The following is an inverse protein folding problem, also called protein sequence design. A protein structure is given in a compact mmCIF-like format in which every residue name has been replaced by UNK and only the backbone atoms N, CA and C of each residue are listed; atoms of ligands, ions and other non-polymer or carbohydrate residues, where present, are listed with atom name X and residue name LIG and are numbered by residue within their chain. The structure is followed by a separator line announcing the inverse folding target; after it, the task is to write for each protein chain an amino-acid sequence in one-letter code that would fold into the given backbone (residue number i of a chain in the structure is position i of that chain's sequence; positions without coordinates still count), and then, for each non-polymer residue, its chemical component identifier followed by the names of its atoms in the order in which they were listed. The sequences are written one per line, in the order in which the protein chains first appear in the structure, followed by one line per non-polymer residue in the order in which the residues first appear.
data_IF_464888076875
#
_entry.id   IF_464888076875
#
_cell.length_a   1.000
_cell.length_b   1.000
_cell.length_c   1.000
_cell.angle_alpha   90.00
_cell.angle_beta   90.00
_cell.angle_gamma   90.00
#
_symmetry.space_group_name_H-M   'P 1'
#
loop_
_entity.id
_entity.type
_entity.pdbx_description
1 polymer ?
#
# COMPACT_ATOMS: atom_id res chain seq x y z
N UNK A 1 -22.47 7.51 41.08
CA UNK A 1 -22.54 8.68 42.08
C UNK A 1 -21.61 9.38 41.94
N UNK A 2 -21.18 10.28 42.59
CA UNK A 2 -20.04 10.99 42.31
C UNK A 2 -18.89 10.42 42.93
N UNK A 3 -18.98 9.69 43.92
CA UNK A 3 -18.13 8.84 44.82
C UNK A 3 -17.11 7.86 43.67
N UNK A 4 -17.57 7.32 42.76
CA UNK A 4 -17.90 6.01 41.79
C UNK A 4 -16.69 6.94 40.77
N UNK A 5 -17.00 7.71 40.32
CA UNK A 5 -15.99 8.98 39.69
C UNK A 5 -14.74 9.33 39.78
N UNK A 6 -14.56 9.91 41.85
CA UNK A 6 -13.62 10.14 41.94
C UNK A 6 -12.60 9.08 42.77
N UNK A 7 -13.11 8.03 42.66
CA UNK A 7 -12.53 6.77 43.58
C UNK A 7 -11.37 6.01 42.13
N UNK A 8 -10.09 6.06 42.09
CA UNK A 8 -8.97 5.80 41.57
C UNK A 8 -8.66 4.35 41.32
N UNK A 9 -9.09 3.54 42.27
CA UNK A 9 -9.45 2.18 42.04
C UNK A 9 -10.42 1.87 41.05
N UNK A 10 -11.38 1.97 41.34
CA UNK A 10 -12.81 1.79 40.37
C UNK A 10 -12.56 2.55 39.27
N UNK A 11 -12.19 3.45 39.24
CA UNK A 11 -11.53 3.89 37.86
C UNK A 11 -10.64 3.34 36.87
N UNK A 12 -9.84 2.98 37.67
CA UNK A 12 -8.48 2.16 36.63
C UNK A 12 -8.92 0.75 36.78
N UNK A 13 -9.70 0.08 36.85
CA UNK A 13 -10.81 -1.19 36.69
C UNK A 13 -11.35 -0.84 35.37
N UNK A 14 -12.24 0.06 35.20
CA UNK A 14 -13.01 0.43 34.58
C UNK A 14 -12.52 0.75 33.40
N UNK A 15 -11.46 1.78 33.06
CA UNK A 15 -10.68 2.45 32.05
C UNK A 15 -10.00 1.09 31.28
N UNK A 16 -9.38 -0.58 32.58
CA UNK A 16 -8.65 -1.10 31.41
C UNK A 16 -9.76 -2.20 31.05
N UNK A 17 -11.10 -2.39 31.33
CA UNK A 17 -11.86 -3.00 30.70
C UNK A 17 -12.51 -2.40 29.20
N UNK A 18 -12.45 -1.32 29.71
CA UNK A 18 -13.03 0.17 28.57
C UNK A 18 -12.33 1.06 29.00
N UNK A 19 -11.48 1.74 27.79
CA UNK A 19 -10.72 2.51 28.01
C UNK A 19 -11.62 4.24 27.91
N UNK A 20 -12.35 4.01 26.75
CA UNK A 20 -13.60 5.31 27.01
C UNK A 20 -14.46 5.57 27.59
N UNK A 21 -13.92 4.96 29.12
CA UNK A 21 -14.36 4.85 30.40
C UNK A 21 -14.09 6.19 31.16
N UNK A 22 -12.95 6.51 30.95
CA UNK A 22 -12.10 7.83 30.15
C UNK A 22 -13.09 9.21 30.87
N UNK A 23 -14.18 9.53 29.76
CA UNK A 23 -14.83 10.20 30.10
C UNK A 23 -15.77 10.83 31.41
N UNK A 24 -15.77 9.38 32.43
CA UNK A 24 -16.77 9.59 32.99
C UNK A 24 -16.02 9.91 34.43
N UNK A 25 -14.37 9.65 34.32
CA UNK A 25 -13.71 10.02 35.83
C UNK A 25 -13.86 11.16 36.07
N UNK A 26 -13.48 11.55 37.23
CA UNK A 26 -13.56 13.15 37.68
C UNK A 26 -12.07 14.08 37.20
N UNK A 27 -12.30 15.11 36.93
CA UNK A 27 -11.38 16.12 36.21
C UNK A 27 -9.55 15.80 36.64
N UNK A 28 -9.56 15.77 38.08
CA UNK A 28 -8.47 14.70 38.63
C UNK A 28 -8.18 13.69 37.86
N UNK A 29 -9.44 12.11 38.00
CA UNK A 29 -8.50 11.23 37.39
C UNK A 29 -8.34 11.09 35.70
N UNK A 30 -8.99 12.01 34.91
CA UNK A 30 -8.39 12.52 33.73
C UNK A 30 -7.55 13.08 33.26
N UNK A 31 -6.94 13.80 34.87
CA UNK A 31 -5.42 13.93 34.68
C UNK A 31 -4.64 13.20 35.60
N UNK A 32 -4.58 12.36 35.69
CA UNK A 32 -4.01 10.68 36.54
C UNK A 32 -3.52 9.92 35.70
N UNK A 33 -2.25 10.08 35.56
CA UNK A 33 -0.88 9.66 34.51
C UNK A 33 -1.20 7.94 34.29
N UNK A 34 -1.37 6.90 35.69
CA UNK A 34 -1.69 5.69 35.71
C UNK A 34 -2.81 5.50 35.31
N UNK A 35 -4.00 6.41 34.94
CA UNK A 35 -5.35 5.77 34.68
C UNK A 35 -5.47 6.71 33.61
N UNK A 36 -4.71 7.43 32.42
CA UNK A 36 -5.29 7.79 31.37
C UNK A 36 -4.18 6.99 31.06
N UNK A 37 -3.07 6.92 31.21
CA UNK A 37 -2.29 5.64 30.54
C UNK A 37 -2.85 3.94 30.78
N UNK A 38 -3.48 3.91 31.48
CA UNK A 38 -4.13 2.31 31.35
C UNK A 38 -5.04 2.72 30.26
N UNK A 39 -6.28 3.97 30.67
CA UNK A 39 -6.83 3.92 29.05
C UNK A 39 -6.24 3.78 27.82
N UNK A 40 -5.77 4.70 27.22
CA UNK A 40 -5.14 4.97 26.20
C UNK A 40 -4.21 3.70 25.62
N UNK A 41 -3.95 2.82 26.33
CA UNK A 41 -3.27 1.42 26.11
C UNK A 41 -4.65 0.41 25.90
N UNK A 42 -5.25 0.59 26.16
CA UNK A 42 -6.61 -0.31 26.24
C UNK A 42 -7.31 0.37 25.02
N UNK A 43 -7.28 1.55 25.06
CA UNK A 43 -7.84 2.05 23.50
C UNK A 43 -7.39 4.00 23.30
N UNK A 44 -6.85 3.82 22.29
CA UNK A 44 -6.07 5.43 21.58
C UNK A 44 -7.02 6.09 21.77
N UNK A 45 -7.91 5.98 21.27
CA UNK A 45 -9.12 7.24 21.11
C UNK A 45 -9.47 7.45 22.24
N UNK A 46 -9.03 6.59 23.42
CA UNK A 46 -9.56 7.31 25.09
C UNK A 46 -8.57 8.71 25.02
N UNK A 47 -7.90 9.09 24.85
CA UNK A 47 -6.90 10.23 24.88
C UNK A 47 -7.65 11.75 24.67
N UNK A 48 -9.13 11.58 23.70
CA UNK A 48 -9.95 12.06 24.13
C UNK A 48 -10.53 12.76 24.94
N UNK A 49 -10.08 12.18 26.43
CA UNK A 49 -10.88 12.26 27.61
C UNK A 49 -10.36 12.47 28.77
N UNK A 50 -8.86 12.55 28.58
CA UNK A 50 -7.46 13.21 29.27
C UNK A 50 -7.09 14.42 28.96
N UNK A 51 -6.95 15.09 30.17
CA UNK A 51 -6.61 16.74 30.21
C UNK A 51 -5.45 17.05 28.90
N UNK A 52 -5.49 18.10 28.53
CA UNK A 52 -4.81 19.35 27.40
C UNK A 52 -2.79 18.88 27.89
N UNK A 53 -3.17 18.81 29.00
CA UNK A 53 -1.20 18.34 29.13
C UNK A 53 -1.05 17.09 28.64
N UNK A 54 -1.70 16.42 28.50
CA UNK A 54 -1.33 14.87 27.89
C UNK A 54 -1.88 14.73 26.58
N UNK A 55 -2.68 15.79 25.65
CA UNK A 55 -3.12 15.80 24.45
C UNK A 55 -1.38 16.75 23.85
N UNK A 56 -1.25 17.65 24.86
CA UNK A 56 0.45 18.06 24.38
C UNK A 56 1.59 17.70 24.81
N UNK A 57 1.23 16.15 25.30
CA UNK A 57 2.54 15.19 25.79
C UNK A 57 2.79 14.57 24.13
N UNK A 58 3.84 14.33 23.59
CA UNK A 58 4.74 13.69 22.93
C UNK A 58 4.54 12.11 23.05
N UNK A 59 4.57 12.05 23.83
CA UNK A 59 4.96 10.44 24.42
C UNK A 59 3.69 9.69 24.56
N UNK A 60 2.61 10.42 25.09
CA UNK A 60 1.51 10.27 26.03
C UNK A 60 0.69 9.84 24.10
N UNK A 61 0.31 10.96 23.49
CA UNK A 61 -0.02 10.75 22.15
C UNK A 61 0.91 9.40 21.24
N UNK A 62 2.03 9.59 21.16
CA UNK A 62 2.56 8.21 20.31
C UNK A 62 2.03 6.98 21.21
N UNK A 63 1.99 7.01 22.31
CA UNK A 63 1.17 5.95 22.84
C UNK A 63 0.27 5.42 22.69
N UNK A 64 -0.93 6.16 22.81
CA UNK A 64 -2.22 6.38 22.27
C UNK A 64 -2.08 5.79 20.79
N UNK A 65 -1.26 6.46 19.80
CA UNK A 65 -1.20 6.00 18.52
C UNK A 65 -0.87 4.66 18.03
N UNK A 66 -0.08 3.98 19.07
CA UNK A 66 0.33 2.55 18.99
C UNK A 66 -0.97 1.50 18.97
N UNK A 67 -1.70 2.05 19.61
CA UNK A 67 -3.10 1.58 19.85
C UNK A 67 -3.94 1.46 18.39
N UNK A 68 -4.41 2.96 18.34
CA UNK A 68 -4.86 3.21 17.40
C UNK A 68 -4.54 4.76 16.93
N UNK A 69 -4.14 4.50 15.26
CA UNK A 69 -3.32 5.87 15.09
C UNK A 69 -4.31 7.16 14.69
N UNK A 70 -5.65 7.03 15.13
CA UNK A 70 -6.49 8.02 14.68
C UNK A 70 -6.48 8.91 15.89
N UNK A 71 -5.42 8.47 17.18
CA UNK A 71 -5.25 9.49 18.21
C UNK A 71 -4.76 10.83 18.06
N UNK A 72 -3.86 10.75 16.93
CA UNK A 72 -3.19 11.87 16.61
C UNK A 72 -4.20 12.86 16.46
N UNK A 73 -5.67 12.54 16.09
CA UNK A 73 -6.13 13.59 15.95
C UNK A 73 -7.06 14.40 17.43
N UNK A 74 -6.65 13.73 18.01
CA UNK A 74 -6.42 14.19 19.48
C UNK A 74 -5.52 15.22 20.44
N UNK A 75 -4.38 15.24 19.41
CA UNK A 75 -3.19 15.58 19.78
C UNK A 75 -3.51 17.42 20.03
N UNK A 76 -2.64 18.26 20.79
CA UNK A 76 -2.89 19.38 20.66
C UNK A 76 -2.36 19.83 19.78
N UNK A 77 -2.53 21.16 18.83
CA UNK A 77 -2.73 22.39 17.59
C UNK A 77 -0.87 22.06 17.62
N UNK A 78 -0.34 22.70 18.79
CA UNK A 78 1.04 22.58 18.85
C UNK A 78 1.89 20.87 18.26
N UNK A 79 1.29 20.22 18.85
CA UNK A 79 1.70 19.20 18.13
C UNK A 79 1.66 18.97 16.73
N UNK A 80 0.25 19.29 16.52
CA UNK A 80 0.06 18.97 14.95
C UNK A 80 0.69 19.67 14.42
N UNK A 81 1.31 20.83 14.96
CA UNK A 81 2.08 21.62 13.95
C UNK A 81 3.80 21.45 14.16
N UNK A 82 3.92 20.47 14.69
CA UNK A 82 5.06 20.18 14.96
C UNK A 82 5.60 18.88 13.84
N UNK A 83 7.03 19.71 13.04
CA UNK A 83 7.33 18.63 12.21
C UNK A 83 7.66 17.09 12.71
N UNK A 84 9.01 17.45 13.77
CA UNK A 84 9.19 16.08 14.14
C UNK A 84 8.44 15.17 15.00
N UNK A 85 7.51 15.69 15.73
CA UNK A 85 6.27 14.86 16.29
C UNK A 85 5.90 14.18 15.07
N UNK A 86 5.25 14.78 13.97
CA UNK A 86 4.43 14.31 12.96
C UNK A 86 5.47 13.20 11.88
N UNK A 87 6.57 13.72 11.97
CA UNK A 87 7.95 12.40 11.40
C UNK A 87 8.02 11.46 12.25
N UNK A 88 7.90 11.26 13.80
CA UNK A 88 7.34 10.70 14.93
C UNK A 88 6.30 9.52 14.51
N UNK A 89 4.94 10.26 14.39
CA UNK A 89 4.25 9.49 14.46
C UNK A 89 3.74 8.61 12.85
N UNK A 90 4.06 9.37 11.53
CA UNK A 90 4.29 9.02 10.52
C UNK A 90 4.92 7.58 10.36
N UNK A 91 5.95 8.31 11.09
CA UNK A 91 7.44 6.61 11.14
C UNK A 91 6.81 5.52 12.06
N UNK A 92 5.99 5.81 13.33
CA UNK A 92 5.03 4.74 14.15
C UNK A 92 4.25 4.24 13.01
N UNK A 93 3.06 4.80 12.54
CA UNK A 93 2.29 4.15 11.76
C UNK A 93 1.85 4.99 10.74
N UNK A 94 2.49 4.67 9.13
CA UNK A 94 2.46 5.34 7.93
C UNK A 94 0.85 5.93 7.80
N UNK A 95 0.05 5.38 7.84
CA UNK A 95 -1.27 5.48 7.49
C UNK A 95 -1.43 6.83 8.30
N UNK A 96 -0.81 7.24 9.31
CA UNK A 96 -1.30 8.96 10.46
C UNK A 96 -1.22 10.18 9.26
N UNK A 97 -0.25 9.87 7.61
CA UNK A 97 -0.46 10.45 6.73
C UNK A 97 -2.10 11.56 6.61
N UNK A 98 -3.21 10.79 6.69
CA UNK A 98 -4.70 11.05 6.05
C UNK A 98 -4.63 12.16 7.61
N UNK A 99 -3.88 12.27 8.73
CA UNK A 99 -4.98 12.67 9.90
C UNK A 99 -3.82 14.26 9.71
N UNK A 100 -2.87 14.12 9.31
CA UNK A 100 -1.67 15.13 9.73
C UNK A 100 -2.42 16.59 8.85
N UNK A 101 -1.40 17.77 8.98
CA UNK A 101 -1.98 19.15 8.33
C UNK A 101 -1.60 18.98 6.18
N UNK A 102 -2.24 19.72 5.80
CA UNK A 102 -1.67 19.29 4.47
C UNK A 102 -0.29 19.81 3.89
N UNK A 103 0.14 20.74 4.68
CA UNK A 103 1.22 21.26 4.76
C UNK A 103 2.39 20.45 4.76
N UNK A 104 2.02 19.08 5.84
CA UNK A 104 3.03 18.01 5.86
C UNK A 104 3.08 16.74 5.13
N UNK A 105 1.62 16.95 4.36
CA UNK A 105 1.09 15.58 3.42
C UNK A 105 1.56 16.30 2.02
N UNK A 106 2.67 17.51 1.66
CA UNK A 106 3.71 18.15 0.93
C UNK A 106 5.33 18.11 1.07
N UNK A 107 5.36 17.66 2.18
CA UNK A 107 6.82 17.31 2.80
C UNK A 107 7.19 16.33 2.41
N UNK A 108 8.19 15.77 1.91
CA UNK A 108 8.92 14.60 1.08
C UNK A 108 9.39 13.55 1.77
N UNK A 109 10.24 14.05 2.42
CA UNK A 109 10.42 12.84 3.60
C UNK A 109 9.74 12.55 4.75
N UNK A 110 8.34 13.43 5.05
CA UNK A 110 7.37 12.49 5.67
C UNK A 110 6.48 11.72 5.19
N UNK A 111 5.92 12.31 3.68
CA UNK A 111 5.05 11.06 2.74
C UNK A 111 6.26 10.14 2.51
N UNK A 112 7.77 10.23 2.37
CA UNK A 112 8.02 9.36 1.97
C UNK A 112 8.58 7.95 3.19
N UNK A 113 8.77 8.31 4.55
CA UNK A 113 8.58 7.92 5.37
C UNK A 113 7.39 7.15 5.61
N UNK A 114 6.19 7.86 5.39
CA UNK A 114 4.94 7.53 5.57
C UNK A 114 4.58 6.45 4.91
N UNK A 115 5.18 6.28 3.49
CA UNK A 115 5.20 5.28 2.42
C UNK A 115 5.96 3.75 3.24
N UNK A 116 6.71 3.83 3.28
CA UNK A 116 7.57 3.13 4.15
C UNK A 116 7.13 2.20 5.07
N UNK A 117 6.48 2.90 5.72
CA UNK A 117 5.65 2.56 7.27
C UNK A 117 4.01 2.47 7.21
N UNK A 118 3.16 2.58 6.09
CA UNK A 118 2.44 2.95 5.44
C UNK A 118 1.52 1.21 4.85
N UNK A 119 0.77 1.19 4.45
CA UNK A 119 0.10 0.03 3.50
C UNK A 119 0.16 0.74 1.72
N UNK A 120 -0.17 -0.31 1.05
CA UNK A 120 -0.20 0.04 -0.44
C UNK A 120 -0.84 1.27 -0.81
N UNK A 121 -1.94 1.92 -0.01
CA UNK A 121 -2.77 2.89 -0.44
C UNK A 121 -2.29 4.26 0.48
N UNK A 122 -0.89 4.26 0.95
CA UNK A 122 -0.81 5.40 2.10
C UNK A 122 -0.24 6.84 0.74
N UNK A 123 0.48 6.39 -0.21
CA UNK A 123 0.59 7.65 -0.88
C UNK A 123 -0.38 8.47 -1.95
N UNK A 124 -1.77 7.94 -1.51
CA UNK A 124 -2.80 8.64 -2.20
C UNK A 124 -3.42 9.67 -1.17
N UNK A 125 -2.76 9.71 -0.48
CA UNK A 125 -3.00 11.30 0.96
C UNK A 125 -1.78 11.82 0.55
N UNK A 126 -0.60 11.96 0.08
CA UNK A 126 0.45 12.85 -0.72
C UNK A 126 -0.53 13.85 -1.46
N UNK A 127 0.38 15.58 -1.28
CA UNK A 127 0.05 16.61 -2.22
C UNK A 127 -0.24 16.27 -3.41
N UNK A 128 -1.19 16.81 -4.42
CA UNK A 128 -1.40 16.46 -6.02
C UNK A 128 0.53 17.51 -6.55
N UNK A 129 1.14 18.11 -5.72
CA UNK A 129 2.62 18.73 -6.11
C UNK A 129 3.58 17.53 -6.13
N UNK A 130 3.37 16.82 -5.00
CA UNK A 130 4.14 15.74 -5.10
C UNK A 130 3.92 14.46 -6.01
N UNK A 131 2.53 14.55 -5.90
CA UNK A 131 1.97 13.41 -7.12
C UNK A 131 2.41 14.14 -8.48
N UNK A 132 3.22 14.45 -8.82
CA UNK A 132 2.95 15.31 -10.05
C UNK A 132 4.35 15.94 -10.16
N UNK A 133 5.44 15.92 -8.53
CA UNK A 133 7.05 15.52 -9.28
C UNK A 133 7.55 14.21 -9.48
N UNK A 134 8.21 14.16 -10.84
CA UNK A 134 8.59 12.82 -11.38
C UNK A 134 9.73 11.95 -10.19
N UNK A 135 10.95 12.93 -10.39
CA UNK A 135 11.44 12.24 -9.35
C UNK A 135 11.38 11.73 -8.23
N UNK A 136 10.55 12.50 -7.16
CA UNK A 136 9.73 11.80 -6.07
C UNK A 136 8.56 10.75 -6.08
N UNK A 137 8.11 10.72 -7.37
CA UNK A 137 6.87 9.72 -7.95
C UNK A 137 7.91 8.63 -7.69
N UNK A 138 9.45 8.33 -8.88
CA UNK A 138 10.02 7.26 -9.23
C UNK A 138 10.60 6.68 -7.57
N UNK A 139 10.82 7.91 -6.98
CA UNK A 139 11.40 7.14 -5.61
C UNK A 139 10.11 6.18 -4.89
N UNK A 140 8.99 6.76 -4.41
CA UNK A 140 7.85 6.26 -4.49
C UNK A 140 7.77 5.12 -4.75
N UNK A 141 7.36 4.93 -6.34
CA UNK A 141 7.29 3.75 -6.52
C UNK A 141 8.56 2.40 -6.63
N UNK A 142 9.58 2.47 -6.13
CA UNK A 142 10.49 1.77 -5.76
C UNK A 142 10.21 1.03 -4.55
N UNK A 143 9.29 1.83 -3.85
CA UNK A 143 9.06 1.30 -2.59
C UNK A 143 7.77 0.49 -2.30
N UNK A 144 6.66 1.40 -2.65
CA UNK A 144 5.58 1.30 -3.34
C UNK A 144 4.92 1.20 -4.43
N UNK A 145 5.35 0.01 -5.74
CA UNK A 145 4.76 0.42 -6.71
C UNK A 145 3.36 0.16 -7.42
N UNK A 146 2.65 0.11 -6.39
CA UNK A 146 0.88 0.10 -6.75
C UNK A 146 0.44 1.48 -5.96
N UNK A 147 1.58 2.82 -5.84
CA UNK A 147 1.33 4.02 -5.93
C UNK A 147 1.02 4.45 -7.11
N UNK A 148 1.19 3.72 -8.18
CA UNK A 148 1.29 4.43 -9.38
C UNK A 148 -0.47 4.73 -9.95
N UNK A 149 -1.67 3.99 -9.25
CA UNK A 149 -2.20 4.23 -9.57
C UNK A 149 -2.61 6.23 -8.93
N UNK A 150 -1.76 6.37 -7.89
CA UNK A 150 -2.03 7.82 -7.67
C UNK A 150 -1.23 8.73 -8.26
N UNK A 151 -0.97 8.72 -9.09
CA UNK A 151 0.43 9.60 -9.74
C UNK A 151 -0.72 10.39 -10.79
N UNK A 152 0.28 11.60 -10.54
CA UNK A 152 -1.00 12.21 -11.74
C UNK A 152 -0.84 11.90 -12.63
N UNK A 153 -1.90 12.73 -13.72
CA UNK A 153 -2.69 11.88 -15.00
C UNK A 153 -1.06 12.29 -16.01
N UNK A 154 -0.66 13.15 -15.95
CA UNK A 154 0.67 13.95 -16.60
C UNK A 154 1.93 13.13 -16.56
N UNK A 155 1.87 12.72 -15.20
CA UNK A 155 3.10 11.38 -15.13
C UNK A 155 2.69 10.06 -15.39
N UNK A 156 1.35 9.67 -15.66
CA UNK A 156 0.89 8.36 -16.03
C UNK A 156 0.90 8.62 -17.68
N UNK A 157 1.40 9.71 -18.54
CA UNK A 157 1.97 9.87 -19.99
C UNK A 157 3.47 9.69 -20.26
N UNK A 158 4.11 9.86 -18.74
CA UNK A 158 5.55 9.94 -19.01
C UNK A 158 6.44 8.90 -19.10
N UNK A 159 7.32 8.83 -20.41
CA UNK A 159 7.92 7.18 -20.56
C UNK A 159 8.62 6.75 -19.58
N UNK A 160 9.37 7.66 -18.64
CA UNK A 160 10.31 7.00 -17.92
C UNK A 160 9.69 6.28 -16.13
N UNK A 161 8.55 7.04 -16.15
CA UNK A 161 7.54 6.94 -14.96
C UNK A 161 6.81 5.42 -15.34
N UNK A 162 5.97 5.38 -16.75
CA UNK A 162 5.30 4.34 -17.40
C UNK A 162 6.68 2.69 -17.24
N UNK A 163 7.32 3.38 -17.88
CA UNK A 163 8.12 1.90 -17.79
C UNK A 163 9.12 1.62 -16.48
N UNK A 164 9.16 2.25 -15.48
CA UNK A 164 9.79 1.76 -13.89
C UNK A 164 8.22 1.26 -13.66
N UNK A 165 7.16 1.93 -14.13
CA UNK A 165 5.97 1.02 -12.84
C UNK A 165 5.60 -0.23 -13.73
N UNK A 166 5.27 -0.38 -15.08
CA UNK A 166 5.36 -1.50 -15.56
C UNK A 166 6.42 -2.54 -15.10
N UNK A 167 7.66 -2.30 -15.16
CA UNK A 167 8.65 -2.74 -14.64
C UNK A 167 8.79 -3.79 -12.92
N UNK A 168 8.34 -2.84 -11.94
CA UNK A 168 7.96 -3.64 -10.84
C UNK A 168 6.56 -3.87 -10.42
N UNK A 169 5.34 -3.61 -11.57
CA UNK A 169 4.41 -4.22 -11.50
C UNK A 169 3.41 -4.11 -12.58
N UNK A 170 3.49 -4.92 -13.47
CA UNK A 170 2.71 -5.39 -14.51
C UNK A 170 1.51 -4.68 -14.84
N UNK A 171 0.23 -4.93 -13.51
CA UNK A 171 -0.91 -4.58 -13.05
C UNK A 171 -1.43 -2.84 -12.83
N UNK A 172 -0.11 -1.99 -13.44
CA UNK A 172 0.26 -0.73 -13.36
C UNK A 172 -0.15 -0.33 -14.85
N UNK A 173 -0.37 -1.36 -15.59
CA UNK A 173 -1.19 -0.78 -16.95
C UNK A 173 -2.08 -0.79 -17.10
N UNK A 174 -3.50 -1.06 -15.92
CA UNK A 174 -4.61 -0.35 -15.53
C UNK A 174 -4.98 0.65 -15.75
N UNK A 175 -4.07 1.42 -15.13
CA UNK A 175 -3.88 2.98 -14.74
C UNK A 175 -3.28 3.82 -15.93
N UNK A 176 -3.21 3.04 -17.01
CA UNK A 176 -2.88 3.77 -18.26
C UNK A 176 -4.01 4.18 -19.23
N UNK A 177 -3.85 5.13 -20.33
CA UNK A 177 -5.11 5.39 -21.15
C UNK A 177 -4.85 4.48 -22.47
N UNK A 178 -5.88 4.27 -22.87
CA UNK A 178 -5.96 3.17 -23.90
C UNK A 178 -5.04 2.97 -24.86
N UNK A 179 -4.77 4.35 -25.44
CA UNK A 179 -4.06 4.55 -26.61
C UNK A 179 -2.08 3.82 -26.45
N UNK A 180 -2.02 4.11 -24.45
CA UNK A 180 -0.58 3.64 -23.68
C UNK A 180 -1.28 2.14 -23.83
N UNK A 181 -1.99 1.45 -23.14
CA UNK A 181 -2.87 -0.15 -23.18
C UNK A 181 -2.46 -1.01 -24.20
N UNK A 182 -2.56 -0.08 -25.66
CA UNK A 182 -2.53 -0.21 -26.40
C UNK A 182 -1.54 -0.28 -27.29
N UNK A 183 -0.19 0.07 -27.21
CA UNK A 183 1.37 -0.02 -27.17
C UNK A 183 1.82 -1.32 -27.03
N UNK A 184 2.07 -2.00 -28.36
CA UNK A 184 3.06 -3.37 -27.86
C UNK A 184 3.83 -3.33 -27.37
N UNK A 185 4.55 -2.54 -26.98
CA UNK A 185 6.18 -2.67 -26.40
C UNK A 185 5.56 -2.76 -24.67
N UNK A 186 4.92 -0.99 -24.42
CA UNK A 186 4.35 -1.62 -23.11
C UNK A 186 3.54 -2.61 -22.74
N UNK A 187 2.56 -3.08 -23.28
CA UNK A 187 1.56 -4.11 -22.89
C UNK A 187 2.31 -5.44 -22.93
N UNK A 188 3.78 -5.42 -23.62
CA UNK A 188 4.33 -6.65 -23.69
C UNK A 188 4.86 -6.89 -22.00
N UNK A 189 5.70 -5.65 -22.35
CA UNK A 189 6.56 -5.37 -20.79
C UNK A 189 5.67 -5.56 -19.58
N UNK A 190 4.63 -5.25 -19.39
CA UNK A 190 3.54 -5.06 -18.38
C UNK A 190 3.20 -6.36 -18.11
N UNK A 191 3.14 -7.69 -19.50
CA UNK A 191 2.39 -8.85 -19.38
C UNK A 191 3.92 -9.81 -18.93
N UNK A 192 5.07 -9.84 -19.46
CA UNK A 192 6.09 -10.12 -18.94
C UNK A 192 6.73 -10.00 -17.59
N UNK A 193 6.15 -9.03 -17.05
CA UNK A 193 6.57 -8.64 -15.33
C UNK A 193 5.14 -9.41 -14.82
N UNK A 194 4.16 -9.04 -15.26
CA UNK A 194 2.76 -10.12 -14.59
C UNK A 194 1.97 -10.37 -15.59
N UNK A 195 1.50 -11.70 -15.81
CA UNK A 195 0.45 -11.82 -16.86
C UNK A 195 -0.75 -12.02 -16.39
N UNK A 196 -1.23 -11.34 -15.49
CA UNK A 196 -2.18 -10.89 -14.88
C UNK A 196 -2.61 -9.41 -15.74
N UNK A 197 -1.73 -8.90 -16.26
CA UNK A 197 -1.78 -7.46 -16.73
C UNK A 197 -2.45 -7.49 -18.06
N UNK A 198 -2.53 -8.50 -18.70
CA UNK A 198 -3.02 -9.34 -20.24
C UNK A 198 -4.63 -8.75 -19.96
N UNK A 199 -5.31 -8.87 -18.73
CA UNK A 199 -6.49 -8.41 -18.75
C UNK A 199 -7.03 -7.00 -19.45
N UNK A 200 -5.68 -6.14 -18.92
CA UNK A 200 -6.36 -4.46 -18.92
C UNK A 200 -5.19 -3.91 -20.31
N UNK A 201 -4.60 -5.12 -20.74
CA UNK A 201 -4.36 -5.14 -22.51
C UNK A 201 -5.61 -4.93 -23.60
N UNK A 202 -5.17 -3.74 -24.65
CA UNK A 202 -6.16 -3.24 -25.57
C UNK A 202 -6.92 -4.40 -26.16
N UNK A 203 -7.98 -4.03 -26.62
CA UNK A 203 -8.96 -5.10 -27.50
C UNK A 203 -8.07 -5.59 -28.54
N UNK A 204 -7.65 -4.67 -29.18
CA UNK A 204 -7.11 -5.02 -30.66
C UNK A 204 -6.10 -5.88 -30.39
N UNK A 205 -4.66 -5.64 -29.67
CA UNK A 205 -3.75 -6.87 -28.83
C UNK A 205 -4.25 -8.28 -28.20
N UNK A 206 -5.05 -7.95 -27.67
CA UNK A 206 -6.32 -9.16 -27.21
C UNK A 206 -6.49 -9.93 -27.96
N UNK A 207 -6.69 -9.76 -29.67
CA UNK A 207 -7.45 -10.37 -30.80
C UNK A 207 -5.82 -10.53 -32.06
N UNK A 208 -4.98 -10.11 -31.44
CA UNK A 208 -3.73 -9.95 -32.33
C UNK A 208 -3.12 -11.44 -31.82
N UNK A 209 -3.24 -12.35 -32.63
CA UNK A 209 -2.67 -14.06 -32.49
C UNK A 209 -1.04 -13.71 -32.21
N UNK A 210 -0.47 -13.31 -32.62
CA UNK A 210 0.99 -13.18 -32.37
C UNK A 210 1.29 -12.52 -31.16
N UNK A 211 0.95 -11.57 -30.60
CA UNK A 211 0.98 -10.99 -29.28
C UNK A 211 0.34 -12.31 -28.44
N UNK A 212 -0.89 -12.80 -28.62
CA UNK A 212 -1.61 -13.22 -27.72
C UNK A 212 -0.60 -14.89 -27.41
N UNK A 213 0.00 -15.60 -28.72
CA UNK A 213 1.11 -16.60 -28.59
C UNK A 213 1.99 -16.19 -27.52
N UNK A 214 2.57 -15.14 -28.15
CA UNK A 214 4.08 -14.57 -27.58
C UNK A 214 3.86 -14.38 -25.86
N UNK A 215 2.64 -13.39 -25.34
CA UNK A 215 2.24 -14.17 -24.21
C UNK A 215 2.02 -14.90 -23.36
N UNK A 216 1.59 -15.90 -23.94
CA UNK A 216 1.53 -17.45 -23.56
C UNK A 216 2.51 -18.32 -23.20
N UNK A 217 3.53 -17.94 -24.06
CA UNK A 217 5.52 -18.00 -24.09
C UNK A 217 6.07 -17.82 -22.76
N UNK A 218 5.89 -15.95 -22.58
CA UNK A 218 6.47 -15.28 -21.79
C UNK A 218 6.09 -16.10 -20.23
N UNK A 219 4.51 -16.19 -20.56
CA UNK A 219 4.25 -16.90 -18.90
C UNK A 219 4.41 -17.55 -17.93
N UNK A 220 4.53 -17.35 -17.02
CA UNK A 220 4.58 -18.59 -15.99
C UNK A 220 3.59 -19.68 -16.48
N UNK A 221 3.60 -20.78 -16.10
CA UNK A 221 2.72 -21.68 -16.35
C UNK A 221 1.50 -22.01 -15.48
N UNK A 222 1.91 -21.74 -14.43
CA UNK A 222 0.96 -21.43 -13.35
C UNK A 222 -0.02 -20.22 -13.24
N UNK A 223 0.17 -19.57 -14.20
CA UNK A 223 -0.87 -18.38 -14.18
C UNK A 223 -1.27 -17.94 -15.39
N UNK A 224 -1.07 -18.44 -16.98
CA UNK A 224 -1.64 -18.66 -17.74
C UNK A 224 -2.91 -19.07 -17.95
N UNK A 225 -4.00 -19.03 -17.10
CA UNK A 225 -5.37 -19.05 -17.08
C UNK A 225 -6.24 -17.25 -17.29
N UNK A 226 -5.13 -16.55 -16.85
CA UNK A 226 -5.34 -14.80 -17.44
C UNK A 226 -4.87 -14.49 -18.54
N UNK A 227 -4.45 -15.18 -19.41
CA UNK A 227 -4.49 -14.80 -21.11
C UNK A 227 -6.03 -16.08 -21.66
N UNK A 228 -5.53 -17.34 -21.02
CA UNK A 228 -7.22 -18.03 -21.74
C UNK A 228 -8.09 -17.20 -21.66
N UNK A 229 -8.53 -16.87 -20.46
CA UNK A 229 -9.40 -16.18 -20.17
C UNK A 229 -10.33 -14.74 -21.00
N UNK A 230 -9.22 -14.14 -21.21
CA UNK A 230 -9.15 -12.81 -21.47
C UNK A 230 -8.56 -12.99 -23.34
N UNK A 231 -8.20 -13.75 -23.29
CA UNK A 231 -8.04 -13.47 -24.89
C UNK A 231 -9.03 -13.67 -25.94
N UNK A 232 -9.16 -13.32 -27.49
CA UNK A 232 -10.34 -12.79 -27.97
C UNK A 232 -10.33 -14.40 -28.58
N UNK A 233 -12.08 -14.96 -27.91
CA UNK A 233 -12.00 -16.64 -28.78
C UNK A 233 -12.25 -16.78 -30.12
N UNK A 234 -12.68 -15.47 -30.90
CA UNK A 234 -12.72 -15.55 -32.44
C UNK A 234 -11.13 -15.79 -33.15
N UNK A 235 -10.51 -15.29 -32.46
CA UNK A 235 -8.80 -15.26 -32.93
C UNK A 235 -8.34 -16.39 -32.70
N UNK A 236 -8.32 -17.43 -31.19
CA UNK A 236 -8.20 -18.51 -30.98
C UNK A 236 -8.95 -18.97 -29.89
N UNK A 237 -9.28 -20.28 -30.51
CA UNK A 237 -10.19 -21.52 -29.75
C UNK A 237 -9.33 -21.79 -28.43
N UNK A 238 -10.21 -22.11 -27.18
CA UNK A 238 -10.10 -22.61 -25.88
C UNK A 238 -9.34 -23.96 -26.31
N UNK A 239 -9.31 -24.80 -26.98
CA UNK A 239 -8.67 -25.93 -27.87
C UNK A 239 -7.40 -25.57 -28.33
N UNK A 240 -7.18 -24.52 -29.01
CA UNK A 240 -5.73 -24.17 -29.36
C UNK A 240 -4.83 -23.30 -28.19
N UNK A 241 -5.88 -22.61 -27.33
CA UNK A 241 -4.88 -21.81 -26.39
C UNK A 241 -4.36 -22.81 -25.39
N UNK A 242 -5.67 -24.21 -24.36
CA UNK A 242 -4.98 -25.36 -24.34
C UNK A 242 -4.08 -25.93 -24.61
N UNK A 243 -3.85 -26.10 -26.36
CA UNK A 243 -2.61 -27.03 -26.89
C UNK A 243 -1.15 -26.05 -26.45
N UNK A 244 -1.37 -24.73 -27.18
CA UNK A 244 -0.34 -24.09 -26.69
C UNK A 244 0.45 -24.25 -25.13
N UNK A 245 -0.45 -23.51 -24.39
CA UNK A 245 -0.29 -24.05 -23.08
C UNK A 245 0.55 -25.17 -22.72
N UNK A 246 -0.45 -26.86 -22.78
CA UNK A 246 0.38 -27.76 -22.84
C UNK A 246 1.71 -28.04 -23.26
N UNK A 247 2.29 -27.69 -24.43
CA UNK A 247 3.16 -27.61 -25.47
C UNK A 247 4.08 -26.42 -24.94
N UNK A 248 4.12 -25.65 -24.23
CA UNK A 248 4.77 -24.60 -23.75
C UNK A 248 5.16 -24.81 -22.40
N UNK A 249 4.30 -25.45 -21.69
CA UNK A 249 4.78 -26.76 -20.42
C UNK A 249 5.75 -27.67 -20.14
N UNK A 250 5.34 -28.24 -21.27
CA UNK A 250 6.08 -29.57 -21.67
C UNK A 250 7.77 -29.06 -21.96
N UNK A 251 7.57 -27.96 -22.89
CA UNK A 251 9.34 -27.85 -23.37
C UNK A 251 9.92 -27.35 -22.34
N UNK A 252 8.92 -26.33 -21.40
CA UNK A 252 10.02 -26.17 -19.82
C UNK A 252 10.31 -26.96 -19.40
N UNK A 253 9.82 -28.19 -18.76
CA UNK A 253 9.69 -29.33 -17.96
C UNK A 253 11.11 -29.69 -18.60
N UNK A 254 10.91 -29.86 -20.08
CA UNK A 254 12.18 -30.44 -21.07
C UNK A 254 13.55 -30.03 -20.59
N UNK A 255 13.28 -28.42 -20.13
CA UNK A 255 14.55 -27.45 -19.86
C UNK A 255 15.16 -27.56 -18.54
N UNK A 256 13.88 -28.07 -17.77
CA UNK A 256 14.58 -28.32 -16.56
C UNK A 256 15.35 -29.51 -16.13
N UNK A 257 14.39 -30.64 -16.82
CA UNK A 257 15.18 -31.72 -16.39
C UNK A 257 16.64 -32.24 -17.35
N UNK A 258 16.73 -31.53 -18.58
CA UNK A 258 17.95 -31.53 -19.03
C UNK A 258 19.08 -30.56 -17.94
N UNK A 259 18.68 -29.64 -17.64
CA UNK A 259 19.60 -28.86 -17.14
C UNK A 259 19.64 -29.62 -15.68
N UNK A 260 19.22 -30.32 -14.83
CA UNK A 260 19.62 -30.93 -13.46
C UNK A 260 20.05 -32.11 -13.71
N UNK A 261 20.16 -33.25 -14.90
CA UNK A 261 21.01 -34.01 -15.35
C UNK A 261 22.20 -33.51 -15.84
N UNK A 262 22.32 -32.12 -16.50
CA UNK A 262 23.31 -31.85 -16.52
C UNK A 262 24.51 -31.03 -15.55
N UNK A 263 23.97 -30.62 -14.23
CA UNK A 263 23.99 -30.32 -12.66
C UNK A 263 24.84 -32.11 -12.37
N UNK A 264 24.10 -32.49 -12.49
CA UNK A 264 24.25 -34.13 -11.37
C UNK A 264 25.46 -34.69 -12.09
N UNK A 265 25.71 -34.42 -13.95
CA UNK A 265 27.31 -34.59 -14.31
C UNK A 265 28.05 -33.94 -14.03
N UNK A 266 27.85 -32.74 -13.87
CA UNK A 266 29.02 -31.56 -13.11
C UNK A 266 29.81 -32.19 -11.41
N UNK A 267 28.92 -32.88 -11.17
CA UNK A 267 29.31 -33.17 -9.73
C UNK A 267 30.14 -34.18 -8.93
N UNK A 268 30.07 -35.43 -10.35
CA UNK A 268 30.55 -36.73 -9.92
C UNK A 268 31.95 -36.80 -10.64
#
# INVERSE_FOLDING_TARGET
SNLLRNNKEYVLKAVKDFGDSLKYASKELQDDEDIVLAAIKQRGTALEYASDRFKDNEKFVLEAMQSQFIAIDYASERLKSDRNFILSAVKLKGHALVHILPKFQNDKEIVLTAVENGNFNTFKYASDELKNDKDFVLQVLKISPYSFQYVSDKLKEDKAVIKQALTLEGRNLQFLPENLRDDTNLASMAVKQNVDAFKYVSKRLRANKDFVLDSVHQANPNTIDSVAIYANKETLTDTEIASIIAETNKSKLAKILKNNQATATQEL
#
